data_IF_146620970079
#
_entry.id   IF_146620970079
#
_cell.length_a   1.000
_cell.length_b   1.000
_cell.length_c   1.000
_cell.angle_alpha   90.00
_cell.angle_beta   90.00
_cell.angle_gamma   90.00
#
_symmetry.space_group_name_H-M   'P 1'
#
loop_
_entity.id
_entity.type
_entity.pdbx_description
1 polymer ?
#
# COMPACT_ATOMS: atom_id res chain seq x y z
N UNK A 1 15.09 -18.74 16.80
CA UNK A 1 15.52 -18.11 15.53
C UNK A 1 14.31 -17.27 16.16
N UNK A 2 14.77 -15.41 15.56
CA UNK A 2 13.92 -14.69 15.47
C UNK A 2 12.58 -14.37 14.35
N UNK A 3 11.77 -14.26 14.34
CA UNK A 3 10.72 -14.26 13.12
C UNK A 3 11.00 -13.81 12.20
N UNK A 4 10.70 -13.87 10.97
CA UNK A 4 10.86 -12.85 9.46
C UNK A 4 10.71 -11.47 9.83
N UNK A 5 9.60 -11.47 10.68
CA UNK A 5 8.79 -10.10 11.23
C UNK A 5 9.77 -9.17 12.17
N UNK A 6 10.68 -9.84 13.00
CA UNK A 6 11.25 -9.39 13.88
C UNK A 6 12.40 -8.48 12.98
N UNK A 7 13.05 -9.77 12.01
CA UNK A 7 14.01 -9.27 11.67
C UNK A 7 13.75 -8.25 10.69
N UNK A 8 12.77 -7.92 9.83
CA UNK A 8 12.33 -6.54 8.97
C UNK A 8 12.15 -5.57 10.07
N UNK A 9 11.60 -5.57 11.03
CA UNK A 9 11.49 -4.71 11.86
C UNK A 9 12.95 -4.08 12.85
N UNK A 10 14.04 -4.81 12.49
CA UNK A 10 14.97 -4.81 13.20
C UNK A 10 16.01 -4.19 12.03
N UNK A 11 15.50 -3.95 10.38
CA UNK A 11 16.17 -3.13 9.41
C UNK A 11 16.70 -4.32 8.77
N UNK A 12 17.32 -5.96 9.50
CA UNK A 12 17.98 -6.82 8.95
C UNK A 12 17.05 -7.70 7.78
N UNK A 13 17.25 -6.71 6.55
CA UNK A 13 15.99 -7.45 5.40
C UNK A 13 16.73 -8.16 4.62
N UNK A 14 18.07 -8.67 4.24
CA UNK A 14 18.87 -10.00 3.83
C UNK A 14 18.76 -10.77 4.51
N UNK A 15 18.79 -11.02 5.88
CA UNK A 15 18.57 -11.98 6.74
C UNK A 15 17.04 -12.65 7.07
N UNK A 16 16.16 -11.35 6.56
CA UNK A 16 14.58 -11.29 6.79
C UNK A 16 14.46 -12.29 5.28
N UNK A 17 15.04 -12.37 4.50
CA UNK A 17 14.96 -13.02 3.35
C UNK A 17 15.01 -14.44 3.23
N UNK A 18 16.48 -14.59 3.40
CA UNK A 18 17.07 -16.15 3.71
C UNK A 18 16.34 -16.71 5.47
N UNK A 19 15.83 -16.35 6.00
CA UNK A 19 14.65 -16.80 7.20
C UNK A 19 13.26 -17.19 6.84
N UNK A 20 12.52 -16.31 5.79
CA UNK A 20 11.75 -16.69 4.92
C UNK A 20 11.74 -17.61 4.07
N UNK A 21 12.73 -18.05 3.07
CA UNK A 21 13.07 -19.27 2.46
C UNK A 21 13.00 -20.78 3.41
N UNK A 22 13.59 -20.43 4.50
CA UNK A 22 14.07 -21.45 5.39
C UNK A 22 12.39 -22.04 5.73
N UNK A 23 11.68 -21.20 6.25
CA UNK A 23 10.30 -21.00 6.95
C UNK A 23 9.83 -21.55 6.09
N UNK A 24 9.73 -20.98 4.79
CA UNK A 24 8.39 -21.55 3.85
C UNK A 24 8.35 -23.20 3.28
N UNK A 25 10.22 -23.74 3.19
CA UNK A 25 10.41 -24.78 3.10
C UNK A 25 10.30 -25.94 3.79
N UNK A 26 10.54 -25.03 5.01
CA UNK A 26 10.06 -26.39 6.21
C UNK A 26 8.63 -26.59 6.72
N UNK A 27 7.89 -25.75 6.54
CA UNK A 27 6.20 -25.40 6.77
C UNK A 27 5.13 -25.99 5.74
N UNK A 28 5.74 -25.57 4.14
CA UNK A 28 5.08 -25.32 3.21
C UNK A 28 4.07 -24.23 3.51
N UNK A 29 4.12 -23.33 4.15
CA UNK A 29 3.12 -21.97 4.47
C UNK A 29 3.94 -20.88 3.68
N UNK A 30 3.29 -20.13 2.96
CA UNK A 30 3.15 -19.38 2.42
C UNK A 30 3.30 -17.63 3.09
N UNK A 31 3.00 -17.79 4.00
CA UNK A 31 2.88 -16.57 4.89
C UNK A 31 4.57 -15.85 4.87
N UNK A 32 5.06 -17.01 5.37
CA UNK A 32 6.71 -16.03 5.13
C UNK A 32 7.22 -15.62 4.20
N UNK A 33 6.70 -15.91 2.74
CA UNK A 33 7.22 -15.17 1.69
C UNK A 33 6.60 -14.10 1.54
N UNK A 34 4.99 -13.74 1.91
CA UNK A 34 4.80 -12.16 2.14
C UNK A 34 5.47 -10.96 2.60
N UNK A 35 6.69 -11.46 3.86
CA UNK A 35 7.23 -10.79 4.45
C UNK A 35 8.48 -10.48 3.63
N UNK A 36 9.02 -11.32 2.85
CA UNK A 36 10.26 -11.45 2.21
C UNK A 36 9.85 -10.42 1.13
N UNK A 37 8.46 -10.06 0.19
CA UNK A 37 7.96 -9.29 -0.84
C UNK A 37 8.33 -7.94 0.01
N UNK A 38 7.89 -7.74 1.47
CA UNK A 38 8.20 -6.35 2.06
C UNK A 38 9.77 -5.89 2.32
N UNK A 39 10.54 -7.60 2.31
CA UNK A 39 12.17 -7.00 2.42
C UNK A 39 12.25 -6.88 1.44
N UNK A 40 12.50 -7.19 0.22
CA UNK A 40 12.84 -7.17 -1.25
C UNK A 40 12.36 -5.21 -1.41
N UNK A 41 11.51 -5.28 -1.03
CA UNK A 41 10.96 -3.53 -1.59
C UNK A 41 11.72 -2.54 -0.99
N UNK A 42 12.47 -3.20 0.58
CA UNK A 42 12.83 -2.52 1.76
C UNK A 42 14.65 -2.53 1.21
N UNK A 43 14.70 -3.39 0.23
CA UNK A 43 16.06 -3.55 -0.14
C UNK A 43 16.07 -2.90 -1.87
N UNK A 44 15.11 -2.19 -2.28
CA UNK A 44 15.22 -2.20 -3.54
C UNK A 44 15.50 -3.15 -4.53
N UNK A 45 14.92 -4.39 -4.46
CA UNK A 45 14.87 -5.70 -5.05
C UNK A 45 13.85 -5.84 -5.64
N UNK A 46 13.44 -4.72 -6.72
CA UNK A 46 11.93 -5.04 -7.30
C UNK A 46 11.54 -6.16 -8.09
N UNK A 47 12.72 -6.48 -8.95
CA UNK A 47 12.59 -7.37 -10.59
C UNK A 47 12.30 -8.50 -9.32
N UNK A 48 12.85 -9.15 -8.45
CA UNK A 48 12.76 -10.01 -7.32
C UNK A 48 11.90 -10.09 -6.49
N UNK A 49 11.18 -8.88 -6.20
CA UNK A 49 9.94 -8.86 -6.09
C UNK A 49 8.82 -9.26 -6.69
N UNK A 50 8.63 -8.24 -7.42
CA UNK A 50 7.72 -9.20 -9.01
C UNK A 50 7.58 -10.74 -9.08
N UNK A 51 9.29 -11.48 -9.59
CA UNK A 51 8.66 -12.88 -9.36
C UNK A 51 8.33 -13.66 -8.11
N UNK A 52 8.81 -13.16 -6.99
CA UNK A 52 8.12 -13.84 -5.68
C UNK A 52 6.87 -13.49 -5.69
N UNK A 53 6.20 -12.56 -5.93
CA UNK A 53 5.00 -11.91 -5.64
C UNK A 53 3.85 -12.69 -6.91
N UNK A 54 4.11 -12.98 -7.73
CA UNK A 54 3.72 -13.62 -9.45
C UNK A 54 3.77 -15.12 -8.86
N UNK A 55 4.60 -15.84 -8.28
CA UNK A 55 4.76 -17.12 -7.37
C UNK A 55 3.92 -16.73 -6.69
N UNK A 56 3.76 -16.22 -5.68
CA UNK A 56 2.78 -16.34 -4.23
C UNK A 56 1.60 -16.54 -4.72
N UNK A 57 0.52 -15.55 -5.58
CA UNK A 57 -0.24 -15.16 -6.43
C UNK A 57 -0.65 -16.58 -7.67
N UNK A 58 0.08 -17.05 -8.33
CA UNK A 58 -0.31 -18.52 -8.67
C UNK A 58 -0.68 -19.71 -7.98
N UNK A 59 0.37 -19.78 -6.72
CA UNK A 59 0.10 -20.88 -5.95
C UNK A 59 -1.28 -20.59 -4.84
N UNK A 60 -1.25 -19.66 -4.69
CA UNK A 60 -2.75 -19.33 -3.98
C UNK A 60 -3.78 -19.12 -5.20
N UNK A 61 -3.67 -19.03 -5.89
CA UNK A 61 -4.85 -19.40 -7.46
C UNK A 61 -5.23 -17.49 -6.78
N UNK A 62 -4.64 -16.83 -6.79
CA UNK A 62 -5.10 -15.15 -6.49
C UNK A 62 -6.24 -15.02 -5.59
N UNK A 63 -6.23 -15.59 -4.05
CA UNK A 63 -7.33 -15.83 -3.37
C UNK A 63 -7.36 -14.83 -2.41
N UNK A 64 -5.87 -13.83 -2.46
CA UNK A 64 -5.88 -12.59 -1.87
C UNK A 64 -5.75 -11.35 -2.47
N UNK A 65 -6.27 -10.03 -2.42
CA UNK A 65 -5.66 -8.90 -2.88
C UNK A 65 -4.42 -8.41 -2.45
N UNK A 66 -4.05 -8.63 -1.01
CA UNK A 66 -2.82 -8.22 -0.89
C UNK A 66 -1.81 -8.51 -1.64
N UNK A 67 -1.50 -10.12 -2.27
CA UNK A 67 -0.52 -10.22 -2.86
C UNK A 67 -0.71 -9.75 -4.29
N UNK A 68 -1.59 -9.28 -5.04
CA UNK A 68 -2.01 -7.90 -6.23
C UNK A 68 -1.34 -6.51 -5.78
N UNK A 69 -1.66 -6.54 -4.10
CA UNK A 69 -1.69 -4.75 -4.00
C UNK A 69 0.11 -4.43 -3.61
N UNK A 70 0.83 -5.67 -3.37
CA UNK A 70 2.30 -5.10 -3.37
C UNK A 70 2.51 -5.59 -4.71
N UNK A 71 2.39 -6.86 -5.31
CA UNK A 71 3.05 -6.47 -7.20
C UNK A 71 2.73 -5.21 -7.34
N UNK A 72 1.17 -5.03 -7.49
CA UNK A 72 1.30 -3.07 -8.39
C UNK A 72 1.90 -2.20 -8.04
N UNK A 73 2.09 -2.11 -6.22
CA UNK A 73 3.36 -1.30 -5.77
C UNK A 73 4.91 -1.31 -6.02
N UNK A 74 5.07 -2.96 -6.73
CA UNK A 74 6.39 -3.25 -6.99
C UNK A 74 6.82 -2.68 -8.60
N UNK A 75 5.62 -2.75 -9.64
CA UNK A 75 5.32 -2.33 -10.72
C UNK A 75 5.80 -0.36 -10.75
N UNK A 76 4.40 -0.29 -9.80
CA UNK A 76 4.64 1.45 -9.28
C UNK A 76 6.24 1.60 -9.31
N UNK A 77 6.83 1.42 -8.26
CA UNK A 77 8.01 1.45 -7.99
C UNK A 77 9.22 1.78 -9.18
N UNK A 78 9.16 0.60 -10.01
CA UNK A 78 9.46 0.36 -11.43
C UNK A 78 9.47 1.45 -12.60
N UNK A 79 8.35 1.82 -12.26
CA UNK A 79 7.69 3.11 -13.50
C UNK A 79 7.09 2.68 -13.96
N UNK A 80 6.87 1.49 -14.07
CA UNK A 80 5.41 0.36 -14.71
C UNK A 80 4.19 0.62 -14.58
N UNK A 81 3.34 1.97 -14.63
CA UNK A 81 1.78 2.59 -14.25
C UNK A 81 1.00 1.32 -15.27
N UNK A 82 0.92 1.12 -16.11
CA UNK A 82 0.27 0.67 -16.47
C UNK A 82 0.09 -0.71 -16.12
N UNK A 83 1.55 -1.24 -15.87
CA UNK A 83 1.46 -2.88 -15.21
C UNK A 83 0.56 -2.93 -14.01
N UNK A 84 0.97 -1.72 -12.97
CA UNK A 84 0.38 -1.72 -11.76
C UNK A 84 -0.95 -1.23 -11.70
N UNK A 85 -1.60 -0.24 -12.56
CA UNK A 85 -3.27 -0.58 -12.80
C UNK A 85 -3.95 -1.85 -12.87
N UNK A 86 -3.10 -2.25 -14.22
CA UNK A 86 -3.84 -3.35 -14.45
C UNK A 86 -3.44 -4.55 -13.13
N UNK A 87 -2.47 -4.65 -12.72
CA UNK A 87 -2.55 -5.61 -11.43
C UNK A 87 -3.40 -5.11 -10.31
N UNK A 88 -3.84 -4.22 -9.66
CA UNK A 88 -4.38 -3.71 -8.78
C UNK A 88 -5.76 -4.23 -9.43
N UNK A 89 -6.51 -3.71 -10.59
CA UNK A 89 -7.37 -4.51 -11.11
C UNK A 89 -7.66 -5.71 -10.98
N UNK A 90 -7.27 -6.43 -11.24
CA UNK A 90 -7.24 -8.06 -11.11
C UNK A 90 -7.35 -8.41 -9.64
N UNK A 91 -6.82 -7.50 -8.65
CA UNK A 91 -6.79 -7.98 -7.13
C UNK A 91 -8.41 -7.56 -6.74
N UNK A 92 -9.06 -6.66 -7.12
CA UNK A 92 -10.09 -6.37 -7.36
C UNK A 92 -11.59 -7.53 -6.98
N UNK A 93 -11.35 -8.57 -7.99
CA UNK A 93 -11.43 -9.91 -8.19
C UNK A 93 -11.14 -10.73 -7.48
N UNK A 94 -10.65 -10.77 -6.27
CA UNK A 94 -9.63 -11.73 -5.06
C UNK A 94 -10.85 -12.06 -4.11
N UNK A 95 -10.29 -13.36 -4.06
CA UNK A 95 -12.05 -13.85 -3.15
C UNK A 95 -12.11 -13.42 -1.69
N UNK A 96 -10.67 -13.00 -1.07
CA UNK A 96 -10.47 -12.86 0.40
C UNK A 96 -10.12 -11.17 0.21
N UNK A 97 -10.83 -10.44 0.76
CA UNK A 97 -10.90 -9.15 0.78
C UNK A 97 -10.04 -8.73 2.16
N UNK A 98 -9.70 -7.39 2.44
CA UNK A 98 -9.59 -7.51 3.76
C UNK A 98 -11.30 -7.61 4.63
N UNK A 99 -11.05 -7.08 6.38
CA UNK A 99 -12.42 -6.85 6.71
C UNK A 99 -12.97 -5.60 6.58
N UNK A 100 -12.49 -4.25 5.79
CA UNK A 100 -13.53 -3.47 5.37
C UNK A 100 -13.93 -3.58 3.79
N UNK A 101 -13.92 -4.68 3.64
CA UNK A 101 -14.64 -5.01 1.94
C UNK A 101 -13.44 -4.82 1.06
N UNK A 102 -12.52 -4.54 1.17
CA UNK A 102 -11.52 -4.48 -0.06
C UNK A 102 -11.15 -3.47 -0.76
N UNK A 103 -11.54 -2.36 -0.03
CA UNK A 103 -11.30 -0.44 -0.42
C UNK A 103 -10.00 -0.32 -0.35
N UNK A 104 -8.74 -1.36 -0.31
CA UNK A 104 -7.72 -0.88 -0.39
C UNK A 104 -7.27 -0.57 -1.78
N UNK A 105 -7.54 -1.59 -2.75
CA UNK A 105 -7.22 -1.54 -4.15
C UNK A 105 -7.64 -0.27 -4.54
N UNK A 106 -9.29 0.10 -4.42
CA UNK A 106 -9.79 1.02 -5.06
C UNK A 106 -9.69 2.58 -4.63
N UNK A 107 -8.29 2.49 -3.40
CA UNK A 107 -7.73 3.46 -3.00
C UNK A 107 -6.61 3.90 -3.59
N UNK A 108 -5.71 2.76 -4.07
CA UNK A 108 -4.65 2.61 -4.65
C UNK A 108 -4.88 3.50 -6.48
N UNK A 109 -6.35 2.33 -6.63
CA UNK A 109 -6.65 3.38 -8.14
C UNK A 109 -6.75 4.68 -7.76
N UNK A 110 -7.66 5.53 -7.01
CA UNK A 110 -7.69 6.82 -6.77
C UNK A 110 -5.98 7.56 -7.05
N UNK A 111 -5.27 6.58 -6.00
CA UNK A 111 -3.72 7.51 -6.29
C UNK A 111 -3.28 7.31 -7.70
N UNK A 112 -3.45 6.15 -7.77
CA UNK A 112 -2.64 6.13 -9.57
C UNK A 112 -3.56 7.20 -10.95
N UNK A 113 -4.81 7.41 -10.65
CA UNK A 113 -5.54 8.65 -11.16
C UNK A 113 -5.02 10.01 -11.10
N UNK A 114 -5.00 9.90 -9.91
CA UNK A 114 -4.13 11.92 -9.52
C UNK A 114 -2.90 11.57 -9.78
N UNK A 115 -2.21 10.92 -10.21
CA UNK A 115 -0.42 10.93 -10.46
C UNK A 115 -0.71 10.87 -12.03
N UNK A 116 -1.48 10.20 -12.53
CA UNK A 116 -1.82 9.75 -13.94
C UNK A 116 -2.61 11.15 -14.55
N UNK A 117 -3.35 11.72 -14.19
CA UNK A 117 -4.44 12.43 -14.51
C UNK A 117 -5.42 11.91 -15.08
N UNK A 118 -5.27 10.82 -15.26
CA UNK A 118 -6.51 9.89 -15.61
C UNK A 118 -7.92 10.17 -14.92
N UNK A 119 -8.40 10.74 -15.99
CA UNK A 119 -10.00 11.35 -15.49
C UNK A 119 -11.08 9.49 -15.36
N UNK A 120 -10.82 9.24 -16.21
CA UNK A 120 -11.50 8.04 -16.31
C UNK A 120 -11.40 7.18 -15.19
N UNK A 121 -9.87 6.40 -14.97
CA UNK A 121 -9.19 6.14 -13.99
C UNK A 121 -10.18 6.81 -12.21
N UNK A 122 -10.54 7.98 -12.42
CA UNK A 122 -10.53 8.72 -11.16
C UNK A 122 -12.05 8.52 -11.01
N UNK A 123 -12.89 8.55 -12.09
CA UNK A 123 -14.54 8.36 -12.16
C UNK A 123 -14.94 6.91 -11.60
N UNK A 124 -13.76 5.79 -11.92
CA UNK A 124 -13.79 4.35 -11.81
C UNK A 124 -13.52 4.06 -10.57
N UNK A 125 -12.40 4.69 -9.54
CA UNK A 125 -12.05 4.72 -8.42
C UNK A 125 -13.32 5.03 -7.22
N UNK A 126 -13.80 6.17 -8.02
CA UNK A 126 -14.71 6.78 -7.06
C UNK A 126 -15.82 5.93 -6.74
N UNK A 127 -16.63 5.33 -8.26
CA UNK A 127 -17.59 4.86 -8.22
C UNK A 127 -17.54 3.53 -6.99
N UNK A 128 -16.06 2.45 -7.28
CA UNK A 128 -15.96 1.39 -6.53
C UNK A 128 -15.83 2.46 -5.12
N UNK A 129 -15.18 2.93 -4.70
CA UNK A 129 -15.12 3.81 -3.58
C UNK A 129 -16.52 4.04 -2.70
N UNK A 130 -17.47 4.64 -3.55
CA UNK A 130 -18.95 5.04 -3.07
C UNK A 130 -19.71 3.60 -2.69
N UNK A 131 -19.67 2.62 -4.16
CA UNK A 131 -20.46 1.72 -3.32
C UNK A 131 -20.05 1.02 -2.49
N UNK A 132 -19.10 0.66 -1.99
CA UNK A 132 -17.78 0.00 -0.60
C UNK A 132 -18.32 0.94 0.60
N UNK A 133 -18.57 2.47 0.56
CA UNK A 133 -18.55 3.14 1.51
C UNK A 133 -19.42 3.06 2.58
N UNK A 134 -19.09 2.68 3.95
CA UNK A 134 -20.29 2.99 4.77
C UNK A 134 -18.93 3.77 6.02
N UNK A 135 -19.76 4.22 6.92
CA UNK A 135 -19.70 5.11 8.34
C UNK A 135 -18.91 4.30 9.40
N UNK A 136 -18.06 3.58 9.05
CA UNK A 136 -17.94 2.53 9.50
C UNK A 136 -16.10 2.41 10.07
N UNK A 137 -15.56 1.71 10.94
CA UNK A 137 -14.12 1.75 11.55
C UNK A 137 -13.29 2.02 10.17
N UNK A 138 -11.62 2.39 10.39
CA UNK A 138 -10.82 2.11 9.87
C UNK A 138 -10.76 0.89 8.53
N UNK A 139 -10.69 1.17 7.36
CA UNK A 139 -10.01 2.54 6.47
C UNK A 139 -11.06 3.24 6.38
N UNK A 140 -12.39 2.89 6.52
CA UNK A 140 -13.50 3.89 5.80
C UNK A 140 -13.39 5.64 6.11
N UNK A 141 -13.01 5.93 7.32
CA UNK A 141 -12.78 7.30 6.94
C UNK A 141 -12.04 8.24 5.65
N UNK A 142 -10.73 7.46 5.40
CA UNK A 142 -10.12 7.71 4.07
C UNK A 142 -11.12 7.68 2.82
N UNK A 143 -11.82 6.49 2.64
CA UNK A 143 -13.02 7.01 1.68
C UNK A 143 -13.84 8.20 1.84
N UNK A 144 -14.40 8.24 3.25
CA UNK A 144 -15.20 9.72 3.30
C UNK A 144 -14.15 10.81 2.86
N UNK A 145 -13.10 10.99 3.54
CA UNK A 145 -12.14 11.69 3.05
C UNK A 145 -12.05 11.88 1.27
N UNK A 146 -12.11 10.92 0.63
CA UNK A 146 -11.50 10.84 -0.80
C UNK A 146 -12.87 12.01 -1.04
N UNK A 147 -13.95 11.02 -0.62
CA UNK A 147 -15.47 11.33 -1.27
C UNK A 147 -15.75 13.03 -0.64
N UNK A 148 -15.13 13.39 0.30
CA UNK A 148 -15.81 14.88 0.38
C UNK A 148 -16.59 14.69 1.22
N UNK A 149 -17.14 13.52 2.19
CA UNK A 149 -17.89 13.28 3.29
C UNK A 149 -17.42 13.66 4.49
N UNK A 150 -16.12 13.47 5.00
CA UNK A 150 -15.10 14.11 5.73
C UNK A 150 -13.53 14.46 6.09
N UNK A 151 -13.59 15.56 6.59
CA UNK A 151 -12.30 16.63 6.28
C UNK A 151 -11.40 15.92 6.94
N UNK A 152 -9.98 16.39 7.22
CA UNK A 152 -8.82 15.88 7.45
C UNK A 152 -9.02 15.67 9.15
N UNK A 153 -9.69 16.24 9.86
CA UNK A 153 -10.09 16.47 11.49
C UNK A 153 -10.45 15.26 11.44
N UNK A 154 -11.65 14.98 10.55
CA UNK A 154 -13.02 14.00 11.16
C UNK A 154 -12.12 12.80 10.61
N UNK A 155 -10.88 12.35 10.09
CA UNK A 155 -10.06 11.50 9.49
C UNK A 155 -9.33 11.20 11.16
N UNK A 156 -8.60 11.95 11.35
CA UNK A 156 -7.41 12.05 12.18
C UNK A 156 -8.42 12.03 13.99
N UNK A 157 -9.04 12.21 13.83
CA UNK A 157 -10.17 11.85 15.02
C UNK A 157 -10.64 10.57 15.43
N UNK A 158 -10.82 9.64 13.91
CA UNK A 158 -11.20 8.38 13.74
C UNK A 158 -9.80 7.16 14.00
N UNK A 159 -8.96 7.43 14.37
CA UNK A 159 -7.39 7.08 14.52
C UNK A 159 -7.34 6.36 15.99
N UNK A 160 -6.90 5.03 15.98
CA UNK A 160 -6.91 4.30 16.67
C UNK A 160 -6.17 4.93 18.72
N UNK A 161 -6.63 4.67 19.45
CA UNK A 161 -5.28 4.48 20.54
C UNK A 161 -4.51 3.63 21.03
N UNK A 162 -5.01 2.67 20.04
CA UNK A 162 -3.35 1.77 20.04
C UNK A 162 -2.38 2.04 19.59
N UNK A 163 -0.95 2.08 19.90
CA UNK A 163 -0.31 3.09 19.44
C UNK A 163 0.40 2.17 17.67
N UNK A 164 0.50 1.19 17.87
CA UNK A 164 0.86 0.16 16.27
C UNK A 164 -0.24 0.59 15.58
N UNK A 165 -1.77 0.28 15.70
CA UNK A 165 -2.53 0.61 14.90
C UNK A 165 -2.27 2.22 14.35
N UNK A 166 -2.37 3.25 15.38
CA UNK A 166 -2.41 4.33 15.17
C UNK A 166 -1.24 5.08 14.22
N UNK A 167 0.29 3.95 14.40
CA UNK A 167 1.28 4.38 13.52
C UNK A 167 0.77 4.59 12.25
N UNK A 168 0.20 3.36 11.73
CA UNK A 168 -0.31 2.52 10.70
C UNK A 168 -1.77 3.74 9.75
N UNK A 169 -2.08 4.03 10.68
CA UNK A 169 -3.95 4.99 9.87
C UNK A 169 -2.82 6.24 10.12
N UNK A 170 -2.13 6.52 10.91
CA UNK A 170 -1.54 7.79 10.61
C UNK A 170 -0.54 7.94 9.49
N UNK A 171 0.19 6.70 8.70
CA UNK A 171 0.68 6.41 7.75
C UNK A 171 0.16 6.31 6.37
N UNK A 172 -1.31 5.61 6.45
CA UNK A 172 -2.38 5.79 5.10
C UNK A 172 -2.73 7.04 5.15
N UNK A 173 -3.68 7.71 6.55
CA UNK A 173 -4.17 9.18 6.65
C UNK A 173 -3.33 10.10 5.81
N UNK A 174 -2.19 10.17 6.30
CA UNK A 174 -1.22 11.12 5.63
C UNK A 174 -0.70 11.23 3.96
N UNK A 175 -0.69 9.48 3.70
CA UNK A 175 -0.03 10.01 2.55
C UNK A 175 -1.68 9.79 1.67
N UNK A 176 -2.82 9.79 2.11
CA UNK A 176 -4.23 10.27 0.75
C UNK A 176 -3.87 11.52 1.24
N UNK A 177 -3.84 12.17 2.26
CA UNK A 177 -3.81 13.61 2.62
C UNK A 177 -2.97 14.59 1.36
N UNK A 178 -1.62 13.87 1.51
CA UNK A 178 -0.60 14.16 -0.02
C UNK A 178 -1.57 13.69 -1.17
N UNK A 179 -1.77 12.87 -1.51
CA UNK A 179 -2.63 12.65 -2.72
C UNK A 179 -3.38 13.82 -3.46
N UNK A 180 -4.39 13.95 -2.32
CA UNK A 180 -5.33 14.94 -2.31
C UNK A 180 -4.82 16.25 -2.84
N UNK A 181 -3.61 16.53 -2.13
CA UNK A 181 -2.88 17.78 -2.41
C UNK A 181 -2.18 17.79 -3.84
N UNK A 182 -2.03 16.67 -4.19
CA UNK A 182 -1.24 16.77 -6.04
C UNK A 182 -2.66 16.70 -6.98
N UNK A 183 -3.66 16.74 -6.40
CA UNK A 183 -5.24 16.90 -7.15
C UNK A 183 -4.65 18.42 -7.10
N UNK A 184 -5.03 18.49 -6.26
CA UNK A 184 -5.12 20.47 -6.19
C UNK A 184 -3.57 21.43 -6.93
N UNK A 185 -2.64 20.45 -7.11
CA UNK A 185 -1.26 20.88 -7.64
C UNK A 185 -0.26 21.37 -6.54
N UNK A 186 -0.90 21.31 -5.09
CA UNK A 186 -0.10 21.79 -4.48
C UNK A 186 1.12 20.56 -3.58
N UNK A 187 2.26 20.87 -4.69
CA UNK A 187 3.46 19.83 -4.34
C UNK A 187 4.18 20.25 -3.06
N UNK A 188 3.90 21.34 -2.43
CA UNK A 188 4.79 21.40 -0.98
C UNK A 188 3.70 20.61 -0.22
N UNK A 189 2.52 21.02 -0.31
CA UNK A 189 1.76 20.20 0.76
C UNK A 189 1.64 18.67 0.48
N UNK A 190 1.75 18.24 0.08
CA UNK A 190 2.05 16.94 -0.91
C UNK A 190 2.98 16.17 -0.34
N UNK A 191 4.10 16.54 0.01
CA UNK A 191 5.54 16.24 -0.07
C UNK A 191 5.75 16.24 1.32
N UNK A 192 5.22 17.27 2.31
CA UNK A 192 5.10 17.12 3.54
C UNK A 192 4.03 16.07 4.33
N UNK A 193 3.37 15.70 3.79
CA UNK A 193 1.90 14.75 4.11
C UNK A 193 3.05 12.89 3.60
N UNK A 194 3.75 13.08 2.65
CA UNK A 194 5.32 12.03 2.38
C UNK A 194 5.51 11.64 3.26
N UNK A 195 6.20 12.65 3.76
CA UNK A 195 7.25 12.79 4.76
C UNK A 195 6.45 12.67 5.92
N UNK A 196 5.71 12.81 6.69
CA UNK A 196 4.53 12.02 7.61
C UNK A 196 4.36 10.67 7.47
N UNK A 197 3.91 10.45 6.31
CA UNK A 197 3.24 9.02 6.30
C UNK A 197 4.47 7.81 6.03
N UNK A 198 5.63 8.58 5.82
CA UNK A 198 7.21 7.59 6.10
C UNK A 198 7.51 8.01 7.28
N UNK A 199 7.45 8.62 7.98
CA UNK A 199 7.77 9.24 9.27
C UNK A 199 7.02 7.98 10.53
N UNK A 200 6.51 6.82 10.48
CA UNK A 200 5.41 6.47 11.52
C UNK A 200 6.24 5.33 11.69
N UNK A 201 7.50 5.17 11.76
CA UNK A 201 8.40 3.72 11.97
C UNK A 201 8.01 2.16 11.30
N UNK A 202 9.17 1.40 11.94
CA UNK A 202 8.84 -0.03 11.21
C UNK A 202 7.70 -0.71 11.30
N UNK A 203 6.60 -0.57 11.88
CA UNK A 203 5.24 -1.34 11.58
C UNK A 203 4.49 -0.87 10.66
N UNK A 204 4.87 0.05 9.72
CA UNK A 204 4.12 0.87 9.07
C UNK A 204 4.68 -0.22 7.15
N UNK A 205 5.60 -0.96 7.68
CA UNK A 205 6.40 -1.13 6.69
C UNK A 205 5.74 -2.13 5.59
N UNK A 206 4.19 -2.71 6.86
CA UNK A 206 3.15 -3.46 6.45
C UNK A 206 2.32 -2.77 5.44
N UNK A 207 2.23 -1.85 5.09
CA UNK A 207 1.25 -0.84 4.42
C UNK A 207 1.90 -0.36 3.50
N UNK A 208 1.61 -0.92 2.27
CA UNK A 208 1.95 0.04 1.15
C UNK A 208 1.93 1.33 0.64
N UNK A 209 1.03 2.01 1.32
CA UNK A 209 1.02 3.61 1.13
C UNK A 209 2.32 3.91 1.94
N UNK A 210 3.03 3.33 2.79
CA UNK A 210 4.59 3.69 3.29
C UNK A 210 5.46 3.44 1.53
N UNK A 211 5.16 2.73 1.19
CA UNK A 211 6.30 2.40 0.12
C UNK A 211 6.19 3.62 -1.05
N UNK A 212 4.77 3.87 -1.53
CA UNK A 212 4.17 4.84 -2.16
C UNK A 212 4.73 6.27 -2.00
N UNK A 213 4.69 6.87 -0.22
CA UNK A 213 4.86 7.85 0.05
C UNK A 213 6.73 7.83 -0.15
N UNK A 214 7.37 6.49 0.01
CA UNK A 214 8.84 6.61 -0.09
C UNK A 214 9.20 7.14 -1.52
N UNK A 215 8.65 6.47 -2.17
CA UNK A 215 8.82 6.63 -3.69
C UNK A 215 8.47 8.19 -4.30
N UNK A 216 7.55 8.62 -3.48
CA UNK A 216 7.08 9.95 -4.30
C UNK A 216 8.05 11.22 -3.80
N UNK A 217 8.70 10.78 -2.64
CA UNK A 217 9.72 11.57 -1.86
C UNK A 217 10.83 11.63 -2.74
N UNK A 218 11.73 10.27 -3.58
CA UNK A 218 12.26 9.83 -4.55
C UNK A 218 12.35 10.63 -5.90
N UNK A 219 10.95 10.05 -6.24
CA UNK A 219 10.86 10.46 -7.91
C UNK A 219 10.28 11.67 -8.21
N UNK A 220 10.02 12.86 -7.09
CA UNK A 220 10.09 14.42 -7.22
C UNK A 220 11.46 14.78 -7.98
N UNK A 221 12.13 14.11 -8.09
CA UNK A 221 13.54 14.61 -8.75
C UNK A 221 13.51 14.25 -10.19
N UNK A 222 12.34 13.77 -10.82
CA UNK A 222 12.61 13.09 -12.22
C UNK A 222 11.75 13.72 -13.31
N UNK A 223 10.47 14.12 -12.31
CA UNK A 223 9.13 15.12 -13.09
C UNK A 223 9.71 16.57 -13.53
N UNK A 224 10.53 16.67 -14.78
CA UNK A 224 10.85 18.20 -15.50
C UNK A 224 10.57 17.84 -16.57
#
# INVERSE_FOLDING_TARGET
MASVWQLIKDGRYQEACAAADAECAQSKDIAPLRNKVLALLNLARLEESVELSKRIIEATHGDTDVDYIFLGVTYWMMGKRSDAVTVWMDGEEAKYTDLAGGVEIPLLEYYAAMRLRDSTLEERSTVALRGKYSRGPWPFPLVGYILGEVDANGVLGAVSSIPALKAKQICQASFYFGVRKLRESDRAAAKHHFVESVGQGPVTLTKQEYYLAKYELTSARVDV
#
